data_IF_876205687000
#
_entry.id   IF_876205687000
#
_cell.length_a   1.000
_cell.length_b   1.000
_cell.length_c   1.000
_cell.angle_alpha   90.00
_cell.angle_beta   90.00
_cell.angle_gamma   90.00
#
_symmetry.space_group_name_H-M   'P 1'
#
loop_
_entity.id
_entity.type
_entity.pdbx_description
1 polymer ?
#
# COMPACT_ATOMS: atom_id res chain seq x y z
N UNK A 1 11.10 -20.69 -32.48
CA UNK A 1 11.99 -20.11 -31.33
C UNK A 1 11.64 -18.78 -31.42
N UNK A 2 11.08 -18.00 -30.18
CA UNK A 2 10.77 -17.07 -30.04
C UNK A 2 12.34 -15.63 -29.64
N UNK A 3 12.75 -15.29 -30.46
CA UNK A 3 13.74 -14.59 -29.83
C UNK A 3 13.65 -13.46 -28.52
N UNK A 4 14.69 -13.85 -28.10
CA UNK A 4 14.73 -13.06 -26.87
C UNK A 4 14.94 -11.59 -26.93
N UNK A 5 13.52 -10.95 -26.88
CA UNK A 5 14.04 -9.82 -26.90
C UNK A 5 14.47 -9.35 -25.10
N UNK A 6 15.63 -8.64 -25.10
CA UNK A 6 16.16 -8.06 -24.03
C UNK A 6 15.11 -7.18 -23.15
N UNK A 7 14.69 -7.92 -21.83
CA UNK A 7 14.30 -7.44 -20.68
C UNK A 7 14.68 -6.10 -20.41
N UNK A 8 14.18 -5.12 -20.05
CA UNK A 8 14.28 -3.85 -19.74
C UNK A 8 15.28 -4.23 -18.34
N UNK A 9 16.13 -3.38 -18.19
CA UNK A 9 17.15 -2.85 -17.23
C UNK A 9 16.60 -1.82 -16.31
N UNK A 10 16.80 -2.15 -14.93
CA UNK A 10 16.75 -0.50 -13.80
C UNK A 10 17.45 0.60 -14.36
N UNK A 11 17.03 1.62 -13.96
CA UNK A 11 17.63 2.78 -14.22
C UNK A 11 18.96 3.13 -13.29
N UNK A 12 19.90 3.41 -13.53
CA UNK A 12 21.14 3.33 -11.98
C UNK A 12 20.43 4.08 -10.88
N UNK A 13 21.09 3.68 -10.19
CA UNK A 13 20.59 3.75 -8.79
C UNK A 13 18.85 3.38 -8.03
N UNK A 14 18.43 2.79 -8.80
CA UNK A 14 16.74 2.23 -8.76
C UNK A 14 17.47 1.27 -7.54
N UNK A 15 18.60 0.26 -8.03
CA UNK A 15 19.17 -0.97 -6.65
C UNK A 15 19.59 -0.63 -5.67
N UNK A 16 19.36 0.61 -5.14
CA UNK A 16 20.33 1.11 -4.59
C UNK A 16 19.41 1.95 -3.15
N UNK A 17 18.26 2.02 -3.82
CA UNK A 17 16.83 2.67 -2.88
C UNK A 17 16.88 1.44 -1.79
N UNK A 18 16.75 1.87 -0.35
CA UNK A 18 16.10 0.92 0.23
C UNK A 18 14.89 1.24 0.14
N UNK A 19 14.04 0.25 0.30
CA UNK A 19 12.58 0.08 0.35
C UNK A 19 11.55 0.92 1.81
N UNK A 20 10.84 1.20 1.30
CA UNK A 20 10.12 1.88 2.45
C UNK A 20 9.79 1.00 3.55
N UNK A 21 10.07 0.94 4.61
CA UNK A 21 9.49 0.28 5.63
C UNK A 21 8.23 0.88 6.34
N UNK A 22 7.18 0.42 6.32
CA UNK A 22 5.87 0.92 6.97
C UNK A 22 6.05 0.55 8.47
N UNK A 23 5.35 1.50 8.77
CA UNK A 23 5.05 1.31 10.63
C UNK A 23 3.98 0.15 10.95
N UNK A 24 4.06 -0.37 11.97
CA UNK A 24 3.27 -1.20 12.71
C UNK A 24 1.75 -0.91 12.06
N UNK A 25 1.17 -2.20 11.37
CA UNK A 25 -0.61 -1.77 10.57
C UNK A 25 -1.46 -3.14 11.43
N UNK A 26 -0.83 -3.80 11.84
CA UNK A 26 -1.71 -4.75 12.39
C UNK A 26 -1.51 -5.35 13.69
N UNK A 27 -2.95 -5.44 13.99
CA UNK A 27 -3.36 -6.12 15.47
C UNK A 27 -2.13 -7.82 15.92
N UNK A 28 -1.93 -8.03 16.93
CA UNK A 28 -1.85 -9.43 17.31
C UNK A 28 -3.14 -10.19 17.13
N UNK A 29 -2.67 -11.43 16.57
CA UNK A 29 -3.45 -12.32 16.48
C UNK A 29 -4.77 -12.63 17.96
N UNK A 30 -6.34 -12.67 18.00
CA UNK A 30 -7.01 -12.59 18.73
C UNK A 30 -8.01 -11.33 19.20
N UNK A 31 -7.06 -10.52 19.02
CA UNK A 31 -8.21 -9.23 19.37
C UNK A 31 -9.00 -9.37 18.41
N UNK A 32 -10.37 -9.05 19.24
CA UNK A 32 -11.24 -9.03 18.41
C UNK A 32 -11.43 -7.49 17.98
N UNK A 33 -11.58 -6.48 18.84
CA UNK A 33 -12.08 -5.05 18.42
C UNK A 33 -10.54 -3.85 18.38
N UNK A 34 -10.40 -3.80 17.43
CA UNK A 34 -9.42 -2.93 16.86
C UNK A 34 -9.70 -1.53 16.63
N UNK A 35 -8.43 -0.48 17.50
CA UNK A 35 -8.82 0.73 17.52
C UNK A 35 -7.73 1.21 16.25
N UNK A 36 -7.57 1.50 15.32
CA UNK A 36 -6.68 1.67 14.22
C UNK A 36 -6.65 3.49 14.38
N UNK A 37 -5.41 3.88 15.06
CA UNK A 37 -4.56 5.22 15.01
C UNK A 37 -3.24 5.27 14.53
N UNK A 38 -2.60 4.33 13.94
CA UNK A 38 -1.42 4.07 13.46
C UNK A 38 -1.04 4.74 11.73
N UNK A 39 -2.43 5.02 11.39
CA UNK A 39 -1.92 5.66 9.91
C UNK A 39 -2.27 6.82 9.39
N UNK A 40 -2.70 7.65 10.38
CA UNK A 40 -3.58 9.31 9.93
C UNK A 40 -4.86 9.13 9.50
N UNK A 41 -5.71 7.78 9.17
CA UNK A 41 -6.48 7.85 8.89
C UNK A 41 -8.33 9.09 9.55
N UNK A 42 -9.34 8.83 8.12
CA UNK A 42 -10.16 9.98 8.54
C UNK A 42 -10.98 8.94 9.42
N UNK A 43 -11.62 9.56 10.55
CA UNK A 43 -12.19 8.04 11.45
C UNK A 43 -13.97 8.10 10.96
N UNK A 44 -14.08 9.08 10.11
CA UNK A 44 -15.62 9.11 9.44
C UNK A 44 -16.07 8.74 8.08
N UNK A 45 -14.53 7.81 7.65
CA UNK A 45 -14.89 7.40 6.02
C UNK A 45 -15.29 8.61 4.93
N UNK A 46 -15.65 7.81 3.84
CA UNK A 46 -15.27 8.80 2.72
C UNK A 46 -16.90 9.60 2.68
N UNK A 47 -17.39 10.68 2.53
CA UNK A 47 -18.86 11.44 2.26
C UNK A 47 -19.62 10.43 1.43
N UNK A 48 -20.51 10.40 1.29
CA UNK A 48 -21.89 10.15 0.61
C UNK A 48 -21.57 10.25 -0.83
N UNK A 49 -21.45 11.35 -0.90
CA UNK A 49 -21.05 11.84 -2.61
C UNK A 49 -20.08 11.38 -3.19
N UNK A 50 -18.76 11.06 -1.95
CA UNK A 50 -17.55 9.94 -3.13
C UNK A 50 -17.92 8.62 -3.05
N UNK A 51 -18.73 7.93 -2.21
CA UNK A 51 -19.16 6.76 -2.00
C UNK A 51 -19.91 6.87 -3.81
N UNK A 52 -21.34 7.48 -3.26
CA UNK A 52 -22.21 7.24 -4.72
C UNK A 52 -21.17 7.46 -6.29
N UNK A 53 -20.43 8.61 -6.65
CA UNK A 53 -19.57 8.39 -7.92
C UNK A 53 -18.35 7.32 -8.10
N UNK A 54 -18.13 6.80 -6.66
CA UNK A 54 -16.89 4.99 -7.13
C UNK A 54 -17.97 4.38 -7.85
N UNK A 55 -19.43 3.73 -7.55
CA UNK A 55 -20.25 2.54 -7.68
C UNK A 55 -20.09 2.49 -8.87
#
# INVERSE_FOLDING_TARGET
>A
MKQDQPRPTPRAGIMDIEAYVPGKSTAPAGVTKVHKLSSNENPLGPSPKAIEAAR
#
